data_IF_083093995029
#
_entry.id   IF_083093995029
#
_cell.length_a   1.000
_cell.length_b   1.000
_cell.length_c   1.000
_cell.angle_alpha   90.00
_cell.angle_beta   90.00
_cell.angle_gamma   90.00
#
_symmetry.space_group_name_H-M   'P 1'
#
loop_
_entity.id
_entity.type
_entity.pdbx_description
1 polymer ?
#
# COMPACT_ATOMS: atom_id res chain seq x y z
N UNK A 1 5.17 -42.09 31.57
CA UNK A 1 4.55 -43.09 30.53
C UNK A 1 3.34 -42.35 29.88
N UNK A 2 3.70 -42.76 28.29
CA UNK A 2 2.69 -42.41 27.15
C UNK A 2 1.65 -43.57 26.70
N UNK A 3 0.45 -43.23 27.20
CA UNK A 3 -0.23 -44.03 27.19
C UNK A 3 -1.49 -43.98 26.04
N UNK A 4 -1.41 -42.69 25.46
CA UNK A 4 -2.92 -41.74 24.30
C UNK A 4 -1.26 -41.23 23.27
N UNK A 5 -1.97 -41.50 22.17
CA UNK A 5 -1.55 -40.53 20.98
C UNK A 5 -1.39 -38.69 21.46
N UNK A 6 -0.48 -38.09 20.68
CA UNK A 6 -0.61 -36.72 21.21
C UNK A 6 -2.00 -35.93 20.24
N UNK A 7 -2.12 -34.99 20.56
CA UNK A 7 -3.31 -34.39 20.04
C UNK A 7 -3.07 -34.63 18.20
N UNK A 8 -4.50 -34.73 17.42
CA UNK A 8 -4.32 -34.63 16.38
C UNK A 8 -3.81 -36.25 15.67
N UNK A 9 -3.25 -37.21 16.77
CA UNK A 9 -2.67 -38.57 15.90
C UNK A 9 -4.06 -39.68 16.93
N UNK A 10 -3.48 -40.75 15.66
CA UNK A 10 -4.51 -41.80 16.72
C UNK A 10 -3.55 -43.27 16.26
N UNK A 11 -4.35 -44.15 17.25
CA UNK A 11 -3.76 -45.20 16.93
C UNK A 11 -3.02 -46.25 18.49
N UNK A 12 -2.44 -47.05 18.54
CA UNK A 12 -1.99 -47.80 19.78
C UNK A 12 -0.78 -47.35 19.88
N UNK A 13 -0.27 -47.08 20.90
CA UNK A 13 1.37 -46.37 21.04
C UNK A 13 1.93 -47.78 21.80
N UNK A 14 1.64 -48.84 21.78
CA UNK A 14 2.07 -50.44 21.92
C UNK A 14 2.60 -51.27 20.99
N UNK A 15 1.36 -51.12 20.10
CA UNK A 15 1.51 -51.97 18.70
C UNK A 15 1.72 -51.61 17.58
N UNK A 16 0.92 -50.63 16.89
CA UNK A 16 1.61 -49.73 15.71
C UNK A 16 1.98 -48.18 15.70
N UNK A 17 2.31 -47.58 16.59
CA UNK A 17 2.37 -46.49 17.12
C UNK A 17 1.15 -45.28 16.89
N UNK A 18 1.67 -44.30 16.68
CA UNK A 18 0.63 -42.94 16.24
C UNK A 18 0.93 -42.42 15.31
N UNK A 19 -0.22 -42.16 14.33
CA UNK A 19 -0.41 -41.57 12.77
C UNK A 19 -1.14 -40.28 12.96
N UNK A 20 -0.86 -39.67 12.35
CA UNK A 20 -1.51 -38.25 11.89
C UNK A 20 -3.02 -38.32 11.42
N UNK A 21 -4.22 -38.21 11.96
CA UNK A 21 -5.09 -37.97 11.34
C UNK A 21 -5.54 -37.31 9.78
N UNK A 22 -5.84 -37.62 9.06
CA UNK A 22 -6.65 -37.47 8.03
C UNK A 22 -7.73 -36.83 7.96
N UNK A 23 -7.11 -35.31 8.62
CA UNK A 23 -8.78 -34.34 8.84
C UNK A 23 -8.53 -32.98 8.37
N UNK A 24 -8.27 -32.31 7.40
CA UNK A 24 -8.41 -33.30 6.03
C UNK A 24 -7.35 -33.77 5.47
N UNK A 25 -6.28 -33.72 5.59
CA UNK A 25 -5.87 -34.49 5.13
C UNK A 25 -4.25 -34.28 6.09
N UNK A 26 -3.20 -35.68 6.23
CA UNK A 26 -2.23 -35.71 7.19
C UNK A 26 -1.75 -34.51 7.38
N UNK A 27 -1.22 -33.51 6.35
CA UNK A 27 -0.53 -32.52 5.98
C UNK A 27 -1.23 -31.21 6.73
N UNK A 28 -2.71 -31.15 6.34
CA UNK A 28 -3.52 -30.02 6.98
C UNK A 28 -4.58 -30.69 7.91
N UNK A 29 -3.92 -30.82 9.26
CA UNK A 29 -4.69 -31.75 10.44
C UNK A 29 -5.25 -30.58 11.29
N UNK A 30 -7.15 -30.38 11.15
CA UNK A 30 -7.42 -29.60 12.02
C UNK A 30 -7.47 -30.56 13.61
N UNK A 31 -8.02 -31.53 13.65
CA UNK A 31 -8.83 -32.49 14.50
C UNK A 31 -7.40 -32.90 15.50
N UNK A 32 -8.01 -32.52 16.87
CA UNK A 32 -7.62 -33.00 17.75
C UNK A 32 -7.21 -34.80 18.29
N UNK A 33 -8.49 -35.43 17.34
CA UNK A 33 -8.00 -36.71 17.29
C UNK A 33 -8.85 -37.36 16.26
N UNK A 34 -8.70 -38.62 16.20
CA UNK A 34 -9.63 -39.23 15.46
C UNK A 34 -9.64 -40.78 15.11
N UNK A 35 -11.20 -41.39 15.04
CA UNK A 35 -11.10 -42.91 14.37
C UNK A 35 -11.00 -43.32 13.66
N UNK A 36 -10.77 -44.23 13.00
CA UNK A 36 -10.24 -44.64 11.35
C UNK A 36 -10.49 -46.39 11.85
N UNK A 37 -11.75 -46.71 11.06
CA UNK A 37 -12.26 -48.22 10.87
C UNK A 37 -11.50 -48.91 9.94
N UNK A 38 -11.71 -50.45 9.91
CA UNK A 38 -10.88 -51.00 9.01
C UNK A 38 -11.31 -51.42 7.97
N UNK A 39 -12.45 -50.31 7.70
CA UNK A 39 -12.94 -50.40 5.51
C UNK A 39 -12.27 -48.82 5.39
N UNK A 40 -11.61 -48.10 6.50
CA UNK A 40 -11.12 -46.74 6.13
C UNK A 40 -11.88 -45.25 6.54
N UNK A 41 -12.80 -45.46 7.04
CA UNK A 41 -13.97 -44.29 7.10
C UNK A 41 -13.09 -43.47 8.34
N UNK A 42 -13.09 -42.42 8.51
CA UNK A 42 -12.69 -41.40 9.11
C UNK A 42 -13.37 -40.75 10.21
N UNK A 43 -13.59 -40.78 11.48
CA UNK A 43 -14.51 -40.14 12.32
C UNK A 43 -13.73 -38.99 12.77
N UNK A 44 -13.66 -37.96 12.43
CA UNK A 44 -12.46 -36.60 13.23
C UNK A 44 -13.03 -35.94 14.57
N UNK A 45 -12.83 -35.05 15.19
CA UNK A 45 -12.81 -34.83 16.08
C UNK A 45 -12.14 -33.30 16.18
N UNK A 46 -12.88 -32.12 15.50
CA UNK A 46 -12.09 -30.83 15.41
C UNK A 46 -11.46 -30.11 16.09
N UNK A 47 -10.55 -29.40 15.84
CA UNK A 47 -10.01 -28.31 16.65
C UNK A 47 -11.40 -26.87 16.77
N UNK A 48 -11.14 -25.94 17.84
CA UNK A 48 -11.85 -25.16 17.96
C UNK A 48 -11.57 -24.24 16.90
N UNK A 49 -12.63 -23.52 16.18
CA UNK A 49 -12.39 -22.68 15.31
C UNK A 49 -12.77 -23.81 13.71
N UNK A 50 -13.22 -24.83 13.72
CA UNK A 50 -13.06 -25.96 12.78
C UNK A 50 -13.97 -27.22 12.85
N UNK A 51 -15.34 -27.12 12.17
CA UNK A 51 -16.27 -28.12 12.31
C UNK A 51 -16.31 -28.32 10.78
N UNK A 52 -17.00 -30.18 10.38
CA UNK A 52 -17.52 -30.59 9.13
C UNK A 52 -16.89 -31.86 9.83
N UNK A 53 -17.22 -33.25 8.67
CA UNK A 53 -16.63 -34.71 8.85
C UNK A 53 -15.40 -34.69 9.45
N UNK A 54 -14.50 -33.85 8.30
CA UNK A 54 -13.24 -33.61 7.86
C UNK A 54 -12.67 -32.14 8.60
N UNK A 55 -12.82 -31.58 9.44
CA UNK A 55 -12.44 -30.52 9.85
C UNK A 55 -12.42 -29.53 8.54
N UNK A 56 -12.97 -29.29 7.57
CA UNK A 56 -13.04 -28.95 6.39
C UNK A 56 -13.62 -27.66 6.34
N UNK A 57 -14.24 -27.37 7.49
CA UNK A 57 -14.89 -25.78 7.45
C UNK A 57 -15.19 -25.04 8.70
N UNK A 58 -14.73 -23.88 8.47
CA UNK A 58 -14.90 -23.07 9.67
C UNK A 58 -16.27 -22.83 10.83
N UNK A 59 -15.92 -23.35 11.77
CA UNK A 59 -16.87 -23.65 12.98
C UNK A 59 -17.65 -21.78 13.09
N UNK A 60 -18.87 -21.38 13.70
CA UNK A 60 -19.56 -20.35 14.20
C UNK A 60 -18.41 -19.57 14.15
N UNK A 61 -18.23 -17.82 14.56
CA UNK A 61 -17.86 -17.32 14.72
C UNK A 61 -16.36 -17.09 14.55
N UNK A 62 -15.72 -18.16 13.45
CA UNK A 62 -14.74 -18.11 12.82
C UNK A 62 -14.69 -17.76 11.28
N UNK A 63 -14.05 -17.46 10.18
CA UNK A 63 -13.73 -17.51 8.82
C UNK A 63 -12.96 -17.82 8.45
N UNK A 64 -12.62 -18.54 7.07
CA UNK A 64 -11.53 -18.61 6.49
C UNK A 64 -11.71 -19.83 5.01
N UNK A 65 -10.51 -20.63 4.67
CA UNK A 65 -10.79 -21.39 3.60
C UNK A 65 -9.51 -22.80 4.01
N UNK A 66 -9.96 -23.71 5.13
CA UNK A 66 -8.99 -24.48 5.45
C UNK A 66 -8.90 -25.60 4.73
N UNK A 67 -9.29 -25.81 3.56
CA UNK A 67 -8.38 -26.73 2.46
C UNK A 67 -7.89 -25.54 0.91
N UNK A 68 -7.39 -24.61 1.19
CA UNK A 68 -6.40 -23.56 0.65
C UNK A 68 -5.20 -23.71 1.26
N UNK A 69 -4.33 -23.61 0.55
CA UNK A 69 -2.78 -23.66 0.66
C UNK A 69 -2.32 -22.47 1.42
N UNK A 70 -2.15 -23.21 2.49
CA UNK A 70 -1.61 -22.47 3.84
C UNK A 70 -3.02 -22.28 4.37
N UNK A 71 -4.12 -22.34 4.35
CA UNK A 71 -5.77 -21.36 4.52
C UNK A 71 -5.46 -22.42 6.20
N UNK A 72 -6.22 -21.17 6.79
CA UNK A 72 -6.86 -21.71 8.27
C UNK A 72 -8.14 -20.86 8.71
N UNK A 73 -9.04 -21.83 10.18
CA UNK A 73 -9.60 -20.39 10.07
C UNK A 73 -9.70 -19.67 11.23
N UNK A 74 -9.58 -18.24 11.02
CA UNK A 74 -9.66 -17.40 11.95
C UNK A 74 -10.88 -16.94 12.69
N UNK A 75 -10.51 -15.96 14.24
CA UNK A 75 -11.62 -15.98 15.05
C UNK A 75 -12.20 -14.44 14.47
N UNK A 76 -14.13 -14.59 14.26
CA UNK A 76 -14.23 -12.86 13.80
C UNK A 76 -14.02 -12.51 14.79
N UNK A 77 -13.31 -10.92 14.41
CA UNK A 77 -13.20 -9.87 15.39
C UNK A 77 -14.17 -8.68 15.00
N UNK A 78 -15.31 -9.37 15.48
CA UNK A 78 -16.80 -8.12 15.44
C UNK A 78 -16.48 -7.08 16.49
N UNK A 79 -16.57 -5.98 16.09
CA UNK A 79 -17.32 -5.30 17.48
C UNK A 79 -18.46 -5.43 17.97
N UNK A 80 -19.21 -5.98 18.95
CA UNK A 80 -20.15 -6.37 19.56
C UNK A 80 -20.98 -5.07 19.48
N UNK A 81 -20.40 -4.14 19.67
CA UNK A 81 -21.66 -3.09 19.82
C UNK A 81 -22.06 -2.27 18.64
N UNK A 82 -21.60 -2.79 17.40
CA UNK A 82 -22.03 -2.17 16.00
C UNK A 82 -22.16 -3.52 14.92
N UNK A 83 -22.40 -4.52 15.40
CA UNK A 83 -23.31 -5.63 14.82
C UNK A 83 -24.71 -6.21 15.67
N UNK A 84 -25.66 -6.52 14.41
CA UNK A 84 -26.96 -7.15 14.10
C UNK A 84 -27.02 -8.93 14.64
N UNK A 85 -26.01 -9.48 14.59
CA UNK A 85 -26.11 -10.47 14.88
C UNK A 85 -24.63 -11.15 15.26
N UNK A 86 -24.06 -12.29 16.14
CA UNK A 86 -23.11 -12.56 16.12
C UNK A 86 -22.33 -13.50 15.26
N UNK A 87 -20.85 -13.59 15.50
CA UNK A 87 -20.04 -14.20 14.11
C UNK A 87 -19.65 -13.23 12.94
N UNK A 88 -19.59 -13.47 12.00
CA UNK A 88 -19.28 -13.39 10.31
C UNK A 88 -19.40 -14.07 9.27
N UNK A 89 -19.32 -13.38 8.14
CA UNK A 89 -19.08 -14.44 7.36
C UNK A 89 -17.97 -15.33 7.12
N UNK A 90 -18.60 -16.84 6.80
CA UNK A 90 -17.87 -17.99 7.03
C UNK A 90 -16.11 -17.57 6.02
N UNK A 91 -16.44 -16.95 4.79
CA UNK A 91 -15.67 -17.03 3.75
C UNK A 91 -14.53 -15.64 3.51
N UNK A 92 -15.06 -14.38 3.93
CA UNK A 92 -14.88 -13.16 3.49
C UNK A 92 -14.61 -12.51 5.16
N UNK A 93 -14.83 -13.17 6.59
CA UNK A 93 -14.91 -12.31 8.04
C UNK A 93 -15.36 -11.24 7.52
N UNK A 94 -16.44 -10.66 7.09
CA UNK A 94 -17.50 -9.54 7.38
C UNK A 94 -18.35 -9.89 7.87
N UNK A 95 -18.21 -8.90 9.13
CA UNK A 95 -19.63 -8.75 10.25
C UNK A 95 -20.36 -8.35 9.81
N UNK A 96 -21.68 -8.74 10.35
CA UNK A 96 -22.89 -8.44 10.39
C UNK A 96 -23.30 -7.41 10.62
N UNK A 97 -23.14 -5.76 10.24
CA UNK A 97 -22.41 -5.04 10.71
C UNK A 97 -24.06 -3.96 10.87
N UNK A 98 -25.01 -3.47 12.02
CA UNK A 98 -26.12 -2.19 11.72
C UNK A 98 -26.05 -1.01 10.96
N UNK A 99 -27.25 -1.01 10.49
CA UNK A 99 -27.47 0.37 9.93
C UNK A 99 -26.88 1.19 10.11
N UNK A 100 -26.18 2.13 8.96
CA UNK A 100 -25.19 3.29 9.32
C UNK A 100 -23.82 2.69 9.98
N UNK A 101 -23.26 1.62 10.05
CA UNK A 101 -21.97 0.83 10.53
C UNK A 101 -21.45 0.40 9.58
N UNK A 102 -20.44 0.23 9.55
CA UNK A 102 -19.60 -0.26 7.93
C UNK A 102 -17.90 -0.76 8.41
N UNK A 103 -17.00 -1.41 7.84
CA UNK A 103 -16.14 -1.96 7.87
C UNK A 103 -16.24 -3.33 8.30
N UNK A 104 -15.14 -4.33 7.93
CA UNK A 104 -15.05 -5.49 8.24
C UNK A 104 -15.36 -5.80 9.52
N UNK A 105 -14.88 -5.48 10.53
CA UNK A 105 -15.38 -5.48 12.05
C UNK A 105 -16.79 -4.15 12.47
N UNK A 106 -17.51 -3.67 11.66
CA UNK A 106 -18.41 -2.82 12.11
C UNK A 106 -17.88 -1.97 12.59
N UNK A 107 -16.85 -1.06 12.52
CA UNK A 107 -16.12 -0.19 13.92
C UNK A 107 -16.22 1.32 12.99
N UNK A 108 -16.69 1.24 12.39
CA UNK A 108 -16.64 2.58 11.58
C UNK A 108 -18.06 3.18 11.13
N UNK A 109 -18.28 4.13 11.12
CA UNK A 109 -19.40 5.27 10.92
C UNK A 109 -19.63 5.49 9.57
N UNK A 110 -20.88 5.25 8.70
CA UNK A 110 -21.10 5.75 7.30
C UNK A 110 -20.86 6.49 7.17
N UNK A 111 -21.33 7.44 8.15
CA UNK A 111 -21.08 8.97 7.93
C UNK A 111 -19.83 9.71 8.20
N UNK A 112 -18.85 10.72 7.29
CA UNK A 112 -17.97 11.28 7.81
C UNK A 112 -18.33 11.95 8.98
N UNK A 113 -16.93 12.13 9.92
CA UNK A 113 -16.96 13.30 11.66
C UNK A 113 -18.30 12.10 12.02
N UNK A 114 -18.45 11.54 12.11
CA UNK A 114 -19.07 10.56 12.95
C UNK A 114 -18.38 9.42 13.63
N UNK A 115 -18.30 9.10 14.96
CA UNK A 115 -17.67 8.17 15.48
C UNK A 115 -18.65 7.40 16.63
N UNK A 116 -18.34 6.07 16.50
CA UNK A 116 -19.06 5.34 16.97
C UNK A 116 -18.89 5.18 18.89
N UNK A 117 -20.37 5.59 19.06
CA UNK A 117 -20.50 5.54 20.68
C UNK A 117 -21.11 4.83 21.08
N UNK A 118 -20.96 3.57 21.78
CA UNK A 118 -21.76 2.89 22.36
C UNK A 118 -22.41 1.38 20.58
N UNK A 119 -23.62 1.95 20.52
CA UNK A 119 -24.00 0.82 19.33
C UNK A 119 -25.22 2.12 18.34
N UNK A 120 -24.46 3.20 18.43
CA UNK A 120 -24.77 4.53 17.50
C UNK A 120 -23.95 5.66 17.06
N UNK A 121 -23.99 5.65 15.93
CA UNK A 121 -22.90 6.63 15.25
C UNK A 121 -23.17 7.84 15.98
N UNK A 122 -22.25 9.08 16.95
CA UNK A 122 -22.27 10.38 17.16
C UNK A 122 -21.61 10.79 15.92
N UNK A 123 -22.37 12.22 15.61
CA UNK A 123 -21.28 13.14 14.99
C UNK A 123 -20.45 13.69 16.11
N UNK A 124 -19.28 14.00 15.75
CA UNK A 124 -17.89 14.42 16.71
C UNK A 124 -18.20 16.19 17.28
N UNK A 125 -17.77 16.58 18.49
CA UNK A 125 -17.63 17.83 18.99
C UNK A 125 -17.27 18.88 18.14
N UNK A 126 -17.73 19.93 18.69
CA UNK A 126 -17.60 21.10 17.91
C UNK A 126 -15.94 20.80 17.51
N UNK A 127 -14.81 20.98 18.67
CA UNK A 127 -13.72 21.05 19.04
C UNK A 127 -13.03 19.98 17.97
N UNK A 128 -13.52 18.95 17.80
CA UNK A 128 -13.03 17.90 16.65
C UNK A 128 -13.68 18.28 15.17
N UNK A 129 -14.65 18.56 15.46
CA UNK A 129 -15.07 19.08 13.99
C UNK A 129 -14.67 20.68 13.28
N UNK A 130 -14.14 21.26 14.17
CA UNK A 130 -13.38 22.80 13.64
C UNK A 130 -12.19 21.72 13.38
N UNK A 131 -11.44 21.33 13.79
CA UNK A 131 -10.40 20.66 13.69
C UNK A 131 -9.98 19.86 12.42
N UNK A 132 -11.31 18.90 11.85
CA UNK A 132 -10.95 18.55 10.38
C UNK A 132 -11.64 19.18 9.68
N UNK A 133 -12.16 20.29 9.99
CA UNK A 133 -12.54 21.69 9.05
C UNK A 133 -11.34 21.83 8.99
N UNK A 134 -9.85 22.57 9.49
CA UNK A 134 -8.56 23.04 9.44
C UNK A 134 -8.01 21.96 8.73
N UNK A 135 -8.20 20.92 8.79
CA UNK A 135 -7.14 19.63 8.13
C UNK A 135 -7.51 19.71 6.79
N UNK A 136 -8.96 19.63 6.23
CA UNK A 136 -9.60 19.26 5.16
C UNK A 136 -8.85 20.49 4.74
N UNK A 137 -8.76 22.08 4.61
CA UNK A 137 -7.84 23.20 4.65
C UNK A 137 -6.49 23.03 3.63
N UNK A 138 -6.10 22.52 4.85
CA UNK A 138 -4.67 22.46 4.69
C UNK A 138 -4.29 21.09 3.94
N UNK A 139 -5.15 20.05 3.56
CA UNK A 139 -5.17 18.96 2.70
C UNK A 139 -5.70 19.53 1.43
N UNK A 140 -6.03 20.30 1.23
CA UNK A 140 -6.57 21.13 0.31
C UNK A 140 -5.37 21.96 -0.76
N UNK A 141 -4.94 22.70 0.69
CA UNK A 141 -3.85 23.16 0.15
C UNK A 141 -2.53 22.43 -0.24
N UNK A 142 -2.23 21.50 0.06
CA UNK A 142 -1.31 20.10 0.47
C UNK A 142 -1.11 19.81 -1.30
N UNK A 143 -2.54 19.30 -1.12
CA UNK A 143 -2.40 19.09 -3.26
C UNK A 143 -2.65 19.87 -3.78
N UNK A 144 -3.23 21.19 -3.93
CA UNK A 144 -3.09 22.00 -5.31
C UNK A 144 -1.48 22.44 -5.03
N UNK A 145 -1.16 22.98 -4.03
CA UNK A 145 0.32 23.22 -4.28
C UNK A 145 1.67 22.15 -4.35
N UNK A 146 0.96 20.84 -4.20
CA UNK A 146 2.13 19.89 -4.34
C UNK A 146 1.83 19.47 -5.50
N UNK A 147 0.73 18.96 -6.02
CA UNK A 147 0.10 19.09 -7.82
C UNK A 147 1.20 18.32 -8.18
N UNK A 148 2.27 18.77 -8.44
CA UNK A 148 3.38 18.86 -9.65
C UNK A 148 4.41 18.06 -8.63
N UNK A 149 4.71 18.18 -7.52
CA UNK A 149 5.76 17.40 -6.66
C UNK A 149 5.29 16.01 -6.61
N UNK A 150 5.57 15.36 -7.73
CA UNK A 150 6.23 13.47 -7.72
C UNK A 150 7.26 13.66 -6.77
N UNK A 151 7.09 12.69 -5.94
CA UNK A 151 8.09 11.99 -4.98
C UNK A 151 9.02 11.14 -5.84
N UNK A 152 9.11 11.45 -7.23
CA UNK A 152 10.18 11.18 -8.55
C UNK A 152 10.80 12.21 -8.53
N UNK A 153 10.45 13.79 -8.52
CA UNK A 153 11.64 14.92 -8.89
C UNK A 153 10.58 15.92 -8.76
N UNK A 154 10.95 17.41 -8.61
CA UNK A 154 10.79 18.47 -8.50
C UNK A 154 10.68 19.10 -10.09
N UNK A 155 9.29 18.88 -10.85
CA UNK A 155 9.33 19.96 -12.15
C UNK A 155 10.50 20.94 -12.19
N UNK A 156 11.18 21.19 -12.64
CA UNK A 156 11.31 22.53 -12.83
C UNK A 156 10.60 23.56 -13.42
N UNK A 157 10.90 24.75 -13.44
CA UNK A 157 10.14 26.09 -14.41
C UNK A 157 10.80 25.84 -15.91
N UNK A 158 10.69 24.72 -16.27
CA UNK A 158 11.05 24.96 -17.98
C UNK A 158 10.66 26.06 -18.61
N UNK A 159 9.91 26.93 -18.54
CA UNK A 159 9.55 27.79 -19.02
C UNK A 159 10.16 29.14 -18.94
N UNK A 160 10.74 29.02 -17.14
CA UNK A 160 11.60 29.80 -17.16
C UNK A 160 12.89 29.59 -17.54
N UNK A 161 13.55 28.39 -17.51
CA UNK A 161 14.99 28.08 -17.91
C UNK A 161 15.16 28.21 -19.23
N UNK A 162 14.06 27.62 -20.63
CA UNK A 162 13.84 27.94 -21.93
C UNK A 162 13.92 29.72 -21.88
N UNK A 163 13.51 30.38 -21.77
CA UNK A 163 13.76 31.92 -21.07
C UNK A 163 15.38 32.46 -21.09
N UNK A 164 15.78 31.95 -20.17
CA UNK A 164 17.31 31.95 -19.62
C UNK A 164 18.03 31.32 -21.00
N UNK A 165 17.84 30.21 -21.68
CA UNK A 165 18.22 29.77 -22.77
C UNK A 165 18.85 30.53 -23.78
N UNK A 166 17.66 31.03 -24.47
CA UNK A 166 17.26 31.90 -25.08
C UNK A 166 18.16 33.20 -25.26
N UNK A 167 18.08 34.01 -23.64
CA UNK A 167 18.78 34.94 -23.62
C UNK A 167 20.15 34.96 -23.50
N UNK A 168 20.30 33.98 -22.82
CA UNK A 168 22.03 33.68 -23.04
C UNK A 168 22.60 33.02 -24.16
N UNK A 169 21.67 32.66 -24.97
CA UNK A 169 22.15 32.36 -26.90
C UNK A 169 22.25 33.65 -27.48
N UNK A 170 21.19 34.43 -27.41
CA UNK A 170 20.88 35.49 -27.79
C UNK A 170 22.27 36.72 -27.39
N UNK A 171 22.58 36.43 -25.85
CA UNK A 171 23.71 37.18 -26.03
C UNK A 171 25.33 36.30 -26.12
N UNK A 172 25.35 35.35 -26.66
CA UNK A 172 26.42 35.04 -26.52
C UNK A 172 26.40 35.62 -28.71
N UNK A 173 25.99 35.28 -29.16
CA UNK A 173 25.72 35.33 -30.52
C UNK A 173 26.34 36.95 -30.93
N UNK A 174 25.78 37.94 -29.75
CA UNK A 174 26.22 39.39 -30.23
C UNK A 174 27.57 39.31 -29.55
N UNK A 175 28.02 38.71 -28.78
CA UNK A 175 29.29 38.80 -27.84
C UNK A 175 30.35 37.97 -29.33
N UNK A 176 29.86 36.78 -29.75
CA UNK A 176 30.59 36.61 -31.06
C UNK A 176 30.69 37.81 -31.75
N UNK A 177 30.01 38.32 -32.74
CA UNK A 177 29.68 39.13 -33.60
C UNK A 177 30.84 41.08 -32.96
N UNK A 178 30.53 40.89 -31.42
CA UNK A 178 31.37 42.10 -31.27
C UNK A 178 32.68 41.81 -31.22
N UNK A 179 33.37 40.23 -30.62
CA UNK A 179 35.15 39.95 -30.74
C UNK A 179 35.03 39.77 -32.28
N UNK A 180 34.21 39.17 -33.12
CA UNK A 180 34.74 39.09 -34.65
C UNK A 180 34.86 40.26 -35.40
N UNK A 181 34.29 42.01 -34.99
CA UNK A 181 34.30 42.82 -35.37
C UNK A 181 35.63 43.45 -34.58
N UNK A 182 35.87 42.88 -33.45
CA UNK A 182 37.16 43.18 -32.77
C UNK A 182 38.51 42.48 -33.12
N UNK A 183 38.30 41.69 -33.66
CA UNK A 183 39.26 41.31 -34.51
C UNK A 183 39.69 41.89 -35.43
N UNK A 184 38.43 42.06 -36.25
CA UNK A 184 38.87 42.47 -37.59
C UNK A 184 39.32 44.12 -37.36
N UNK A 185 39.14 44.69 -36.37
CA UNK A 185 39.43 45.95 -36.36
C UNK A 185 40.97 45.95 -35.65
N UNK A 186 41.55 44.94 -34.87
CA UNK A 186 42.62 44.60 -34.57
C UNK A 186 43.48 44.16 -35.81
N UNK A 187 43.01 43.51 -36.40
CA UNK A 187 43.84 42.92 -37.93
C UNK A 187 44.03 44.33 -39.14
N UNK A 188 43.24 45.12 -38.67
CA UNK A 188 43.04 46.59 -39.91
C UNK A 188 44.57 47.38 -39.48
N UNK A 189 44.88 47.51 -37.83
CA UNK A 189 45.72 48.82 -37.74
C UNK A 189 47.14 48.10 -37.51
N UNK A 190 47.56 47.76 -38.04
CA UNK A 190 49.17 47.50 -38.53
C UNK A 190 49.72 46.93 -39.93
N UNK A 191 49.08 46.28 -40.24
CA UNK A 191 49.55 46.18 -41.70
C UNK A 191 49.04 47.43 -42.41
N UNK A 192 47.93 47.75 -43.06
CA UNK A 192 47.74 48.68 -43.63
C UNK A 192 47.92 50.17 -43.37
N UNK A 193 47.84 50.61 -42.72
CA UNK A 193 48.66 51.80 -42.16
C UNK A 193 49.81 52.34 -42.23
N UNK A 194 50.76 50.69 -42.06
CA UNK A 194 52.44 50.67 -42.86
C UNK A 194 52.15 51.06 -44.53
N UNK A 195 51.52 50.26 -44.58
CA UNK A 195 51.43 50.07 -46.52
C UNK A 195 50.93 51.52 -47.25
N UNK A 196 49.93 52.36 -46.57
CA UNK A 196 49.65 54.25 -46.58
C UNK A 196 50.23 54.67 -46.36
N UNK A 197 51.54 54.40 -45.16
CA UNK A 197 52.59 55.65 -45.09
C UNK A 197 53.47 55.29 -46.08
N UNK A 198 54.02 54.05 -46.53
CA UNK A 198 54.92 53.58 -47.16
C UNK A 198 54.77 54.06 -48.64
N UNK A 199 53.48 54.47 -49.16
CA UNK A 199 52.74 54.94 -50.57
C UNK A 199 52.55 56.73 -50.59
N UNK A 200 53.13 57.55 -49.05
CA UNK A 200 53.11 58.72 -49.31
C UNK A 200 54.14 59.33 -49.14
N UNK A 201 55.39 58.09 -49.01
CA UNK A 201 56.66 58.77 -48.91
C UNK A 201 57.33 58.46 -50.26
N UNK A 202 56.61 57.63 -51.22
CA UNK A 202 57.35 57.76 -52.93
C UNK A 202 56.67 59.11 -53.15
N UNK A 203 55.76 59.89 -53.18
CA UNK A 203 55.68 61.37 -53.89
C UNK A 203 56.30 62.54 -53.49
N UNK A 204 57.17 62.32 -52.89
CA UNK A 204 58.27 63.79 -52.58
C UNK A 204 59.65 63.65 -52.75
#
# INVERSE_FOLDING_TARGET
MCEKCAEGFYGDVNKNGCKPCPCPEKSKNFAQGCTVDGNGAVQCICKNGYKGYLCDECSEGFFGNPLSNNGTCEPCQCNEKGIYNHGCDSRTGQCFCKEGILGLRCNICNNERHYLDGSSCKICDNCTLSLLDHTDKISHILEVSFKNVDLSGIPAPWLMLDSFDIRANALYEKYTTFNDAKDGIESFNTITLQKMELLSEQEH
#
